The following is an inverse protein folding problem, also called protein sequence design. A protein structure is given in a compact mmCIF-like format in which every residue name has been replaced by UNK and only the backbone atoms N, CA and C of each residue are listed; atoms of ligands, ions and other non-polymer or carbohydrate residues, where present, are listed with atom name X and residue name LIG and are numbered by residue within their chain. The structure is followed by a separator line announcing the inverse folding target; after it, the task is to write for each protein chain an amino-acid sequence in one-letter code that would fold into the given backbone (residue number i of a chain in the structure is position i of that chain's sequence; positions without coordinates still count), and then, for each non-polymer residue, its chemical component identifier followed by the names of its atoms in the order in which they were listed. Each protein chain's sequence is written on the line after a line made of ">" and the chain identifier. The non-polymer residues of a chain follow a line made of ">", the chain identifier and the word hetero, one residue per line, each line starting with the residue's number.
data_IF_485414231005
#
_entry.id   IF_485414231005
#
_cell.length_a   1.000
_cell.length_b   1.000
_cell.length_c   1.000
_cell.angle_alpha   90.00
_cell.angle_beta   90.00
_cell.angle_gamma   90.00
#
_symmetry.space_group_name_H-M   'P 1'
#
loop_
_entity.id
_entity.type
_entity.pdbx_description
1 polymer ?
#
# COMPACT_ATOMS: atom_id res chain seq x y z
N UNK A 1 -3.99 -28.55 -5.31
CA UNK A 1 -3.00 -26.92 -4.84
C UNK A 1 -3.96 -26.14 -5.34
N UNK A 2 -4.79 -25.46 -4.84
CA UNK A 2 -5.29 -23.50 -5.04
C UNK A 2 -4.09 -23.02 -5.27
N UNK A 3 -3.49 -22.34 -6.40
CA UNK A 3 -2.71 -21.69 -6.03
C UNK A 3 -3.38 -20.03 -5.31
N UNK A 4 -3.44 -19.75 -4.60
CA UNK A 4 -3.83 -18.12 -4.26
C UNK A 4 -2.83 -17.49 -4.63
N UNK A 5 -2.95 -16.78 -6.45
CA UNK A 5 -2.48 -15.54 -6.52
C UNK A 5 -3.00 -14.44 -5.65
N UNK A 6 -1.98 -13.56 -4.82
CA UNK A 6 -2.64 -12.51 -4.44
C UNK A 6 -3.15 -12.49 -2.33
N UNK A 7 -2.85 -13.46 -1.73
CA UNK A 7 -3.32 -13.24 -0.55
C UNK A 7 -4.55 -12.01 -0.01
N UNK A 8 -3.36 -10.87 -0.82
CA UNK A 8 -4.08 -10.07 -0.02
C UNK A 8 -5.65 -9.70 -0.70
N UNK A 9 -5.75 -10.10 -1.56
CA UNK A 9 -6.91 -9.94 -2.69
C UNK A 9 -8.12 -11.26 -2.31
N UNK A 10 -7.88 -11.87 -1.05
CA UNK A 10 -8.95 -13.18 -1.14
C UNK A 10 -8.78 -14.07 -2.28
N UNK A 11 -7.78 -13.87 -3.26
CA UNK A 11 -7.98 -15.00 -4.10
C UNK A 11 -8.95 -14.35 -5.39
N UNK A 12 -9.23 -13.08 -5.02
CA UNK A 12 -9.11 -12.48 -6.49
C UNK A 12 -8.31 -11.96 -7.39
N UNK A 13 -8.37 -12.03 -8.40
CA UNK A 13 -7.35 -11.76 -9.40
C UNK A 13 -7.53 -11.98 -10.97
N UNK A 14 -7.01 -10.69 -12.09
CA UNK A 14 -7.60 -10.67 -13.38
C UNK A 14 -6.93 -11.87 -14.23
N UNK A 15 -7.72 -12.55 -15.35
CA UNK A 15 -7.23 -13.04 -16.50
C UNK A 15 -7.87 -12.36 -18.07
N UNK A 16 -7.15 -12.64 -19.15
CA UNK A 16 -7.59 -12.17 -20.22
C UNK A 16 -7.54 -10.38 -20.32
N UNK A 17 -6.64 -9.85 -19.85
CA UNK A 17 -6.84 -8.53 -19.97
C UNK A 17 -6.74 -7.48 -21.47
N UNK A 18 -7.70 -7.05 -22.03
CA UNK A 18 -7.50 -6.37 -22.81
C UNK A 18 -7.81 -4.63 -22.37
N UNK A 19 -6.58 -4.53 -22.73
CA UNK A 19 -6.68 -2.63 -22.56
C UNK A 19 -6.28 -2.08 -23.54
N UNK A 20 -6.64 -0.81 -23.69
CA UNK A 20 -6.62 0.04 -24.59
C UNK A 20 -5.48 1.45 -23.44
N UNK A 21 -4.48 1.47 -23.53
CA UNK A 21 -4.38 2.53 -22.64
C UNK A 21 -4.76 4.17 -22.82
N UNK A 22 -4.23 4.79 -24.54
CA UNK A 22 -4.93 5.65 -25.23
C UNK A 22 -6.16 6.28 -24.55
N UNK A 23 -6.93 5.47 -24.38
CA UNK A 23 -8.28 5.42 -24.43
C UNK A 23 -8.81 5.06 -22.66
N UNK A 24 -8.52 4.55 -22.13
CA UNK A 24 -8.50 3.73 -20.79
C UNK A 24 -9.91 2.59 -20.82
N UNK A 25 -9.90 2.47 -22.35
CA UNK A 25 -11.25 1.36 -21.92
C UNK A 25 -10.30 -0.19 -21.66
N UNK A 26 -10.92 -0.83 -21.40
CA UNK A 26 -10.25 -2.10 -20.58
C UNK A 26 -11.57 -3.35 -20.96
N UNK A 27 -11.29 -4.69 -20.85
CA UNK A 27 -12.01 -5.73 -20.29
C UNK A 27 -11.76 -7.04 -20.15
N UNK A 28 -11.96 -7.51 -18.97
CA UNK A 28 -11.14 -8.80 -18.44
C UNK A 28 -12.05 -9.73 -17.76
N UNK A 29 -11.99 -10.78 -17.68
CA UNK A 29 -11.93 -11.79 -16.70
C UNK A 29 -11.82 -11.64 -15.25
N UNK A 30 -12.81 -11.48 -14.46
CA UNK A 30 -12.40 -11.89 -12.86
C UNK A 30 -12.62 -13.38 -12.29
N UNK A 31 -11.76 -13.65 -11.81
CA UNK A 31 -11.43 -14.98 -10.77
C UNK A 31 -11.53 -14.45 -9.52
N UNK A 32 -11.92 -15.70 -8.83
CA UNK A 32 -11.49 -16.10 -7.48
C UNK A 32 -11.40 -17.56 -7.19
N UNK A 33 -10.31 -17.78 -6.30
CA UNK A 33 -9.84 -19.21 -6.24
C UNK A 33 -8.86 -19.69 -7.46
N UNK A 34 -9.04 -18.86 -8.79
CA UNK A 34 -8.47 -19.57 -9.90
C UNK A 34 -9.91 -20.12 -10.92
N UNK A 35 -11.04 -19.79 -10.25
CA UNK A 35 -12.49 -19.90 -10.99
C UNK A 35 -12.98 -18.46 -11.66
N UNK A 36 -13.38 -18.81 -12.66
CA UNK A 36 -13.42 -17.50 -13.73
C UNK A 36 -14.86 -17.05 -13.12
N UNK A 37 -15.13 -15.90 -12.15
CA UNK A 37 -16.26 -15.51 -11.60
C UNK A 37 -17.01 -14.43 -12.39
N UNK A 38 -16.44 -13.94 -13.33
CA UNK A 38 -17.17 -12.81 -14.39
C UNK A 38 -16.17 -12.04 -15.09
N UNK A 39 -17.17 -11.12 -15.66
CA UNK A 39 -16.14 -9.75 -16.66
C UNK A 39 -16.26 -8.59 -16.12
N UNK A 40 -15.19 -7.82 -16.17
CA UNK A 40 -15.14 -6.32 -16.14
C UNK A 40 -14.89 -5.45 -16.58
N UNK A 41 -15.34 -4.26 -17.33
CA UNK A 41 -15.27 -3.30 -18.22
C UNK A 41 -15.62 -2.07 -17.70
N UNK A 42 -14.67 -1.29 -18.62
CA UNK A 42 -14.46 0.24 -18.77
C UNK A 42 -14.69 0.64 -20.52
N UNK A 43 -15.45 1.26 -20.46
CA UNK A 43 -15.85 2.41 -22.36
C UNK A 43 -14.66 3.24 -21.90
N UNK A 44 -14.51 3.57 -21.49
CA UNK A 44 -13.30 4.77 -21.40
C UNK A 44 -12.82 5.10 -20.13
N UNK A 45 -11.37 5.84 -20.23
CA UNK A 45 -10.86 6.78 -18.77
C UNK A 45 -11.99 7.25 -17.78
N UNK A 46 -12.09 7.42 -16.59
CA UNK A 46 -12.95 8.19 -16.02
C UNK A 46 -14.63 7.38 -16.07
N UNK A 47 -14.78 6.46 -16.83
CA UNK A 47 -16.27 5.74 -16.97
C UNK A 47 -16.48 4.39 -15.72
N UNK A 48 -17.52 4.44 -15.31
CA UNK A 48 -17.93 3.37 -14.41
C UNK A 48 -17.27 2.39 -14.78
N UNK A 49 -16.97 1.53 -14.10
CA UNK A 49 -16.34 0.00 -14.46
C UNK A 49 -17.48 -0.85 -14.46
N UNK A 50 -18.32 -1.60 -14.94
CA UNK A 50 -19.04 -2.53 -15.32
C UNK A 50 -19.09 -4.11 -14.77
N UNK A 51 -19.30 -4.50 -13.64
CA UNK A 51 -18.91 -5.54 -13.25
C UNK A 51 -20.20 -6.58 -13.21
N UNK A 52 -20.18 -7.65 -14.13
CA UNK A 52 -21.08 -8.28 -14.36
C UNK A 52 -20.63 -9.95 -13.54
N UNK A 53 -21.07 -9.78 -12.30
CA UNK A 53 -20.74 -10.78 -11.24
C UNK A 53 -22.01 -11.55 -11.06
N UNK A 54 -21.88 -13.37 -10.11
CA UNK A 54 -23.06 -13.30 -9.99
C UNK A 54 -22.95 -12.92 -8.33
N UNK A 55 -24.42 -12.81 -7.92
CA UNK A 55 -24.94 -12.11 -6.49
C UNK A 55 -23.84 -12.27 -5.72
N UNK A 56 -23.49 -13.77 -5.03
CA UNK A 56 -23.11 -14.05 -4.11
C UNK A 56 -21.61 -13.54 -4.25
N UNK A 57 -20.79 -13.45 -5.20
CA UNK A 57 -19.13 -13.10 -5.56
C UNK A 57 -19.13 -11.48 -5.71
N UNK A 58 -20.18 -10.67 -5.86
CA UNK A 58 -20.78 -9.49 -6.17
C UNK A 58 -20.17 -9.04 -4.46
N UNK A 59 -21.04 -9.54 -3.87
CA UNK A 59 -21.11 -9.30 -2.03
C UNK A 59 -19.72 -9.71 -1.39
N UNK A 60 -19.06 -10.75 -1.84
CA UNK A 60 -17.63 -11.07 -1.55
C UNK A 60 -16.60 -9.95 -2.17
N UNK A 61 -16.90 -9.45 -3.26
CA UNK A 61 -15.73 -8.62 -4.45
C UNK A 61 -16.05 -7.16 -3.23
N UNK A 62 -16.98 -6.58 -2.87
CA UNK A 62 -17.86 -5.58 -1.52
C UNK A 62 -17.04 -5.64 -0.51
N UNK A 63 -17.13 -6.48 -0.01
CA UNK A 63 -16.78 -6.81 1.34
C UNK A 63 -14.82 -6.83 1.97
N UNK A 64 -14.57 -7.27 0.34
CA UNK A 64 -13.09 -7.07 -0.04
C UNK A 64 -12.58 -5.70 -0.12
N UNK A 65 -13.54 -4.67 -0.91
CA UNK A 65 -13.23 -3.57 -1.03
C UNK A 65 -13.55 -2.76 0.41
N UNK A 66 -14.29 -2.82 1.26
CA UNK A 66 -14.50 -2.61 2.61
C UNK A 66 -13.42 -2.96 3.26
N UNK A 67 -13.16 -4.12 3.48
CA UNK A 67 -12.09 -4.74 4.13
C UNK A 67 -10.62 -4.00 4.21
N UNK A 68 -10.54 -3.41 2.75
CA UNK A 68 -9.52 -2.30 2.31
C UNK A 68 -10.06 -1.54 2.33
N UNK A 69 -10.75 -0.71 2.68
CA UNK A 69 -11.14 0.46 2.97
C UNK A 69 -11.20 1.63 1.94
N UNK A 70 -11.24 0.97 0.82
CA UNK A 70 -11.46 1.35 -0.67
C UNK A 70 -13.43 1.35 -0.61
N UNK A 71 -13.49 3.08 -0.17
CA UNK A 71 -14.31 3.59 0.20
C UNK A 71 -15.61 3.42 -1.49
N UNK A 72 -16.26 2.47 -1.86
CA UNK A 72 -16.83 1.92 -2.96
C UNK A 72 -17.54 1.49 -2.96
N UNK A 73 -18.89 2.19 -3.28
CA UNK A 73 -20.18 1.08 -3.25
C UNK A 73 -20.38 0.26 -4.62
N UNK A 74 -19.24 0.77 -5.69
CA UNK A 74 -19.34 -0.50 -6.71
C UNK A 74 -18.22 -1.33 -6.71
N UNK A 75 -17.26 -1.16 -6.18
CA UNK A 75 -15.55 -1.96 -6.61
C UNK A 75 -14.92 -0.93 -7.65
N UNK A 76 -15.27 -0.04 -8.11
CA UNK A 76 -13.97 0.20 -8.92
C UNK A 76 -12.94 0.45 -8.27
N UNK A 77 -12.79 1.04 -7.05
CA UNK A 77 -11.24 1.16 -6.30
C UNK A 77 -10.86 -0.05 -6.16
N UNK A 78 -11.48 -1.12 -5.96
CA UNK A 78 -10.63 -2.35 -5.36
C UNK A 78 -10.43 -3.05 -7.36
N UNK A 79 -11.14 -2.67 -8.44
CA UNK A 79 -10.98 -3.17 -9.59
C UNK A 79 -9.38 -2.49 -10.26
N UNK A 80 -9.18 -1.00 -9.91
CA UNK A 80 -8.20 -0.20 -9.94
C UNK A 80 -7.13 -0.85 -9.25
N UNK A 81 -7.06 -1.56 -8.22
CA UNK A 81 -5.65 -1.67 -7.22
C UNK A 81 -5.61 -3.46 -8.47
N UNK A 82 -6.41 -4.20 -8.53
CA UNK A 82 -6.49 -5.62 -9.39
C UNK A 82 -5.78 -5.15 -10.31
N UNK A 83 -6.26 -4.13 -11.36
CA UNK A 83 -5.58 -3.68 -13.26
C UNK A 83 -3.91 -3.36 -12.80
N UNK A 84 -3.59 -2.26 -11.38
CA UNK A 84 -2.66 -1.73 -11.02
C UNK A 84 -1.45 -3.23 -11.11
N UNK A 85 -2.19 -3.90 -9.76
CA UNK A 85 -1.62 -5.40 -9.50
C UNK A 85 -1.04 -5.98 -10.30
N UNK A 86 -2.07 -6.47 -11.62
CA UNK A 86 -2.37 -7.20 -12.99
C UNK A 86 -0.91 -6.50 -13.79
N UNK A 87 -0.76 -5.53 -13.90
CA UNK A 87 0.40 -4.49 -14.56
C UNK A 87 1.51 -5.10 -14.04
N UNK A 88 1.62 -5.07 -12.73
CA UNK A 88 2.79 -5.17 -12.29
C UNK A 88 3.35 -6.38 -12.09
N UNK A 89 2.60 -7.33 -11.98
CA UNK A 89 2.83 -8.58 -12.15
C UNK A 89 3.24 -9.20 -13.46
N UNK A 90 2.70 -8.03 -14.21
CA UNK A 90 3.24 -8.50 -16.24
C UNK A 90 5.04 -8.17 -16.17
N UNK A 91 4.88 -6.63 -15.69
CA UNK A 91 5.91 -6.05 -15.61
C UNK A 91 7.05 -6.84 -15.29
N UNK A 92 6.69 -7.38 -13.92
CA UNK A 92 7.18 -7.81 -13.03
C UNK A 92 8.62 -8.99 -13.75
N UNK A 93 7.92 -9.68 -14.58
CA UNK A 93 8.65 -10.75 -15.93
C UNK A 93 9.47 -10.38 -16.56
N UNK A 94 9.46 -9.26 -16.48
CA UNK A 94 10.69 -8.43 -17.69
C UNK A 94 11.58 -7.49 -16.58
N UNK A 95 10.90 -7.01 -15.91
CA UNK A 95 12.01 -5.67 -15.26
C UNK A 95 11.92 -6.20 -13.21
N UNK A 96 12.71 -5.59 -12.89
CA UNK A 96 12.87 -5.61 -10.99
C UNK A 96 11.82 -4.12 -11.24
N UNK A 97 10.81 -3.96 -10.60
CA UNK A 97 10.22 -2.85 -10.21
C UNK A 97 10.08 -2.23 -8.95
N UNK A 98 10.71 -0.97 -8.82
CA UNK A 98 11.23 -0.75 -7.54
C UNK A 98 10.46 1.13 -7.28
N UNK A 99 9.65 1.21 -6.45
CA UNK A 99 9.57 2.46 -5.85
C UNK A 99 10.01 3.90 -4.77
N UNK A 100 10.06 4.66 -4.94
CA UNK A 100 10.32 5.85 -4.38
C UNK A 100 9.85 5.68 -2.81
N UNK A 101 10.18 6.60 -2.40
CA UNK A 101 10.34 6.74 -1.21
C UNK A 101 9.00 8.37 -1.10
N UNK A 102 7.79 8.22 -0.18
CA UNK A 102 7.11 9.27 -0.01
C UNK A 102 7.51 10.62 1.15
N UNK A 103 7.34 11.49 1.06
CA UNK A 103 7.48 12.17 2.31
C UNK A 103 6.01 12.50 2.61
N UNK A 104 5.16 12.79 2.13
CA UNK A 104 3.81 13.17 2.60
C UNK A 104 2.74 12.24 2.62
N UNK A 105 1.77 12.08 2.91
CA UNK A 105 0.28 11.04 2.75
C UNK A 105 -0.41 11.46 1.04
N UNK A 106 0.09 12.55 0.42
CA UNK A 106 -0.38 13.13 -0.63
C UNK A 106 0.42 12.38 -1.96
N UNK A 107 1.66 12.55 -1.20
CA UNK A 107 3.02 12.08 -2.68
C UNK A 107 2.05 11.41 -3.48
N UNK A 108 2.59 10.90 -4.62
CA UNK A 108 2.38 9.57 -5.33
C UNK A 108 4.14 8.88 -5.49
N UNK A 109 3.87 7.99 -5.25
CA UNK A 109 5.68 7.06 -5.62
C UNK A 109 5.92 6.85 -6.50
N UNK A 110 7.11 7.47 -7.27
CA UNK A 110 7.46 7.15 -8.68
C UNK A 110 7.79 5.56 -8.92
N UNK A 111 7.45 4.92 -10.02
CA UNK A 111 7.98 3.61 -10.31
C UNK A 111 8.96 3.39 -11.18
N UNK A 112 10.75 3.17 -10.46
CA UNK A 112 11.86 2.86 -11.34
C UNK A 112 12.23 1.60 -11.85
N UNK A 113 12.51 1.54 -12.89
CA UNK A 113 12.63 -0.21 -13.47
C UNK A 113 14.18 -0.13 -13.41
N UNK A 114 14.29 -1.69 -12.81
CA UNK A 114 16.00 -1.97 -13.52
C UNK A 114 15.64 -3.28 -13.96
N UNK A 115 17.26 -3.70 -15.02
CA UNK A 115 17.44 -5.09 -15.40
C UNK A 115 16.96 -6.37 -14.45
N UNK A 116 16.12 -7.33 -14.82
CA UNK A 116 16.59 -8.52 -13.81
C UNK A 116 17.44 -9.33 -13.36
N UNK A 117 18.26 -9.27 -14.22
CA UNK A 117 19.89 -9.43 -13.83
C UNK A 117 20.42 -8.97 -12.82
N UNK A 118 20.42 -7.62 -12.58
CA UNK A 118 20.96 -6.96 -11.55
C UNK A 118 20.28 -7.40 -9.91
N UNK A 119 21.64 -7.94 -9.05
CA UNK A 119 20.93 -8.46 -7.80
C UNK A 119 20.68 -7.26 -6.75
N UNK A 120 18.95 -7.43 -6.41
CA UNK A 120 18.45 -6.63 -5.25
C UNK A 120 19.38 -5.87 -4.48
N UNK A 121 20.31 -6.54 -4.24
CA UNK A 121 21.37 -6.05 -3.19
C UNK A 121 22.34 -4.64 -3.76
N UNK A 122 22.55 -4.79 -5.01
CA UNK A 122 23.26 -3.60 -5.88
C UNK A 122 22.37 -2.36 -5.95
N UNK A 123 20.61 -2.93 -6.34
CA UNK A 123 19.72 -1.91 -6.33
C UNK A 123 19.49 -0.96 -5.11
N UNK A 124 19.77 -1.61 -4.30
CA UNK A 124 19.41 -1.79 -2.84
C UNK A 124 20.83 -0.37 -2.19
N UNK A 125 21.98 -0.59 -2.61
CA UNK A 125 23.38 0.28 -2.30
C UNK A 125 23.15 1.56 -3.54
N UNK A 126 22.07 1.35 -4.26
CA UNK A 126 21.88 2.59 -5.35
C UNK A 126 20.44 3.55 -4.65
N UNK A 127 19.88 2.66 -3.31
CA UNK A 127 18.75 3.48 -2.78
C UNK A 127 18.74 4.70 -2.52
N UNK A 128 19.94 5.62 -1.62
CA UNK A 128 20.20 6.88 -1.77
C UNK A 128 20.92 7.67 -2.47
N UNK A 129 20.98 7.25 -3.80
CA UNK A 129 22.01 7.59 -4.90
C UNK A 129 20.57 9.35 -5.43
N UNK A 130 21.14 10.41 -5.59
CA UNK A 130 20.53 11.56 -5.59
C UNK A 130 19.78 11.29 -6.89
N UNK A 131 20.13 10.56 -7.57
CA UNK A 131 19.44 10.58 -8.83
C UNK A 131 18.07 9.79 -8.55
N UNK A 132 18.02 8.54 -7.99
CA UNK A 132 16.42 8.47 -7.04
C UNK A 132 15.94 8.98 -5.79
N UNK A 133 16.29 10.89 -5.49
CA UNK A 133 15.72 10.90 -4.83
C UNK A 133 14.19 11.15 -4.63
N UNK A 134 13.60 11.07 -3.55
CA UNK A 134 13.36 10.41 -1.88
C UNK A 134 14.19 9.11 -1.61
N UNK A 135 14.56 8.66 -2.37
CA UNK A 135 15.10 7.10 -2.26
C UNK A 135 14.39 6.13 -2.90
N UNK A 136 14.70 4.84 -2.87
CA UNK A 136 14.44 3.77 -3.56
C UNK A 136 14.57 2.82 -2.37
N UNK A 137 12.61 2.43 -1.74
CA UNK A 137 12.57 2.29 -0.24
C UNK A 137 11.79 0.52 -0.60
N UNK A 138 10.86 0.20 -1.58
CA UNK A 138 10.55 -0.96 -2.19
C UNK A 138 10.13 -1.31 -3.31
N UNK A 139 10.11 -2.77 -3.31
CA UNK A 139 10.25 -3.55 -4.79
C UNK A 139 9.12 -4.34 -4.91
N UNK A 140 8.67 -4.40 -5.97
CA UNK A 140 7.28 -5.03 -6.17
C UNK A 140 7.56 -6.73 -6.11
N UNK A 141 7.18 -7.87 -5.30
CA UNK A 141 7.49 -8.94 -5.75
C UNK A 141 6.01 -9.52 -6.02
N UNK A 142 6.34 -10.54 -7.42
CA UNK A 142 4.88 -10.94 -7.80
C UNK A 142 4.19 -11.52 -7.27
N UNK A 143 3.09 -11.41 -7.00
CA UNK A 143 1.65 -12.34 -6.06
C UNK A 143 1.93 -11.65 -4.89
N UNK A 144 2.64 -11.25 -4.14
CA UNK A 144 3.04 -10.41 -3.19
C UNK A 144 2.21 -8.75 -3.04
N UNK A 145 3.17 -8.21 -4.18
CA UNK A 145 2.41 -7.01 -4.15
C UNK A 145 4.14 -6.20 -3.43
N UNK A 146 4.18 -5.27 -2.78
CA UNK A 146 4.92 -4.04 -2.61
C UNK A 146 6.04 -4.79 -1.38
N UNK A 147 7.34 -4.61 -1.28
CA UNK A 147 7.56 -5.30 0.17
C UNK A 147 9.17 -4.57 0.02
N UNK A 148 9.53 -4.47 1.67
CA UNK A 148 10.80 -3.27 1.53
C UNK A 148 12.04 -3.82 1.17
N UNK A 149 12.96 -2.89 0.66
CA UNK A 149 14.07 -2.95 0.03
C UNK A 149 15.22 -3.36 0.94
N UNK A 150 15.46 -4.56 0.99
CA UNK A 150 17.06 -4.69 2.21
C UNK A 150 18.25 -3.98 1.82
N UNK A 151 19.40 -4.03 2.64
CA UNK A 151 18.93 -4.23 3.97
C UNK A 151 18.51 -2.65 4.43
N UNK A 152 17.26 -2.00 4.72
CA UNK A 152 16.58 -1.15 5.41
C UNK A 152 16.28 -1.86 6.79
N UNK A 153 17.26 -2.75 7.15
CA UNK A 153 17.04 -3.67 8.85
C UNK A 153 17.12 -2.09 10.01
N UNK A 154 16.54 -1.04 9.68
CA UNK A 154 16.75 0.36 10.74
C UNK A 154 15.32 0.69 11.11
N UNK A 155 14.34 0.09 10.78
CA UNK A 155 13.05 0.63 11.42
C UNK A 155 12.80 -0.76 12.45
N UNK A 156 13.29 -0.63 13.53
CA UNK A 156 13.38 -1.50 14.83
C UNK A 156 11.44 -1.45 15.19
N UNK A 157 10.14 -0.57 14.44
CA UNK A 157 9.22 -0.20 14.55
C UNK A 157 8.02 -1.52 13.26
N UNK A 158 8.75 -2.63 13.32
CA UNK A 158 8.10 -2.78 11.63
C UNK A 158 7.47 -2.34 10.78
N UNK A 159 8.87 -1.37 10.30
CA UNK A 159 8.75 -0.29 9.29
C UNK A 159 8.29 0.65 9.42
N UNK A 160 7.93 0.97 10.69
CA UNK A 160 7.35 2.23 11.05
C UNK A 160 8.31 3.38 11.36
N UNK A 161 7.46 4.38 10.80
CA UNK A 161 9.20 5.69 11.20
C UNK A 161 8.22 6.49 11.50
N UNK A 162 8.47 7.75 12.20
CA UNK A 162 8.01 9.28 12.27
C UNK A 162 9.45 10.03 11.49
N UNK A 163 8.26 11.24 10.49
CA UNK A 163 8.86 11.70 9.46
C UNK A 163 8.42 13.60 10.15
N UNK A 164 9.40 14.72 10.03
CA UNK A 164 8.99 15.86 10.07
C UNK A 164 8.28 16.42 11.36
N UNK A 165 8.40 15.59 12.68
CA UNK A 165 7.90 16.65 14.19
C UNK A 165 7.64 17.75 14.24
N UNK A 166 6.57 18.54 14.27
CA UNK A 166 6.24 19.90 14.53
C UNK A 166 6.22 19.42 15.96
N UNK A 167 6.74 20.31 16.44
CA UNK A 167 6.45 20.45 18.06
C UNK A 167 6.09 21.86 18.41
N UNK A 168 4.80 22.78 18.32
CA UNK A 168 4.35 24.07 18.37
C UNK A 168 4.44 23.95 20.30
N UNK A 169 5.51 25.35 20.52
CA UNK A 169 4.80 25.92 22.07
C UNK A 169 3.47 26.16 22.32
N UNK A 170 3.30 25.02 22.87
CA UNK A 170 1.21 24.86 23.14
C UNK A 170 0.44 24.41 22.77
N UNK A 171 0.58 24.12 21.54
CA UNK A 171 -0.96 23.77 21.24
C UNK A 171 -0.86 22.12 20.20
N UNK A 172 -0.49 21.84 19.44
CA UNK A 172 -0.20 20.66 18.78
C UNK A 172 1.25 19.61 18.48
N UNK A 173 1.15 18.47 18.56
CA UNK A 173 2.14 17.65 17.92
C UNK A 173 1.95 16.85 16.60
N UNK A 174 2.66 17.25 15.70
CA UNK A 174 1.41 16.85 14.21
C UNK A 174 3.22 16.23 13.70
N UNK A 175 3.55 14.72 12.96
CA UNK A 175 4.37 14.48 12.88
C UNK A 175 3.27 13.33 11.21
N UNK A 176 4.42 12.89 10.04
CA UNK A 176 3.88 12.10 9.00
C UNK A 176 4.47 10.66 9.59
N UNK A 177 3.23 9.73 9.40
CA UNK A 177 3.60 8.52 9.88
C UNK A 177 3.77 7.72 8.35
N UNK A 178 5.15 7.11 8.91
CA UNK A 178 5.63 6.37 7.66
C UNK A 178 5.62 4.63 8.07
N UNK A 179 5.24 4.10 7.14
CA UNK A 179 5.45 2.86 7.09
C UNK A 179 5.95 2.13 5.67
N UNK A 180 7.52 1.07 6.17
CA UNK A 180 8.25 1.11 4.92
C UNK A 180 8.54 1.89 3.60
N UNK A 181 8.82 2.92 4.39
CA UNK A 181 9.17 4.08 3.38
C UNK A 181 8.46 5.01 2.84
N UNK A 182 6.57 4.76 3.14
CA UNK A 182 5.66 5.14 2.22
C UNK A 182 5.09 6.33 3.48
N UNK A 183 4.81 7.53 3.18
CA UNK A 183 4.08 7.72 4.04
C UNK A 183 2.58 7.62 3.90
N UNK A 184 1.37 7.29 5.14
CA UNK A 184 0.77 6.77 5.51
C UNK A 184 -0.22 7.39 5.75
N UNK A 185 0.00 8.60 6.65
CA UNK A 185 -0.68 9.63 7.12
C UNK A 185 -0.26 10.53 8.41
N UNK A 186 -1.27 10.95 8.95
CA UNK A 186 -0.28 12.15 9.74
C UNK A 186 -1.20 11.01 11.28
N UNK A 187 0.28 11.83 12.38
CA UNK A 187 0.09 11.88 13.48
C UNK A 187 -0.20 12.65 14.67
N UNK A 188 -1.52 13.11 15.05
CA UNK A 188 -2.10 14.73 16.02
C UNK A 188 -2.00 14.36 17.22
N UNK A 189 -1.32 15.18 17.75
CA UNK A 189 -1.94 15.20 19.26
C UNK A 189 -2.57 16.75 19.38
N UNK A 190 -3.28 16.59 20.50
CA UNK A 190 -4.00 17.84 21.05
C UNK A 190 -4.22 18.09 22.29
N UNK A 191 -3.33 19.34 23.38
CA UNK A 191 -3.59 19.34 24.59
C UNK A 191 -4.53 19.49 25.31
N UNK A 192 -6.24 19.62 24.70
CA UNK A 192 -7.20 19.72 24.90
C UNK A 192 -8.20 18.29 24.99
N UNK A 193 -7.05 17.34 23.86
CA UNK A 193 -7.64 16.24 23.82
C UNK A 193 -7.00 15.16 24.31
N UNK A 194 -7.09 14.41 25.22
CA UNK A 194 -6.32 13.60 25.89
C UNK A 194 -5.94 12.33 24.80
N UNK A 195 -5.23 12.19 24.06
CA UNK A 195 -4.43 11.31 23.34
C UNK A 195 -4.11 11.39 22.04
N UNK A 196 -3.36 10.39 21.40
CA UNK A 196 -2.82 10.15 20.03
C UNK A 196 -4.21 9.90 19.04
N UNK A 197 -4.29 11.27 18.11
CA UNK A 197 -4.80 10.69 16.57
C UNK A 197 -4.18 10.49 15.51
N UNK A 198 -4.40 8.99 14.81
CA UNK A 198 -4.20 8.36 13.96
C UNK A 198 -5.15 9.10 12.74
N UNK A 199 -4.53 10.14 11.87
CA UNK A 199 -5.01 10.30 10.28
C UNK A 199 -4.38 9.65 9.64
N UNK A 200 -4.88 8.08 9.27
CA UNK A 200 -4.79 7.40 8.31
C UNK A 200 -5.69 6.09 7.92
N UNK A 201 -5.09 4.96 6.96
CA UNK A 201 -6.60 4.50 6.65
C UNK A 201 -5.97 3.18 7.45
N UNK A 202 -7.16 2.62 7.97
CA UNK A 202 -7.50 1.98 9.49
C UNK A 202 -6.39 0.91 9.17
N UNK A 203 -6.12 0.20 8.67
CA UNK A 203 -5.52 -0.92 8.30
C UNK A 203 -3.55 -0.72 9.29
N UNK A 204 -3.31 0.55 8.66
CA UNK A 204 -1.93 1.20 9.60
C UNK A 204 -2.07 1.42 10.81
N UNK A 205 -3.40 2.60 11.01
CA UNK A 205 -3.63 2.24 12.40
C UNK A 205 -3.72 1.19 13.30
N UNK A 206 -4.14 0.25 12.81
CA UNK A 206 -4.48 -1.17 13.49
C UNK A 206 -2.99 -1.11 13.36
N UNK A 207 -2.44 -1.62 12.48
CA UNK A 207 -0.99 -1.97 12.72
C UNK A 207 0.03 -1.14 13.56
N UNK A 208 -0.47 0.04 13.27
CA UNK A 208 0.58 1.04 14.59
C UNK A 208 0.27 0.74 15.73
N UNK A 209 -1.31 0.34 16.30
CA UNK A 209 -1.61 -0.24 17.56
C UNK A 209 -1.12 -1.58 18.32
N UNK A 210 -1.26 -2.04 17.22
CA UNK A 210 -1.18 -3.42 17.81
C UNK A 210 0.73 -3.87 17.73
N UNK A 211 1.26 -2.69 17.27
CA UNK A 211 3.19 -2.92 17.29
C UNK A 211 3.09 -2.26 18.96
N UNK A 212 2.24 -1.04 19.07
CA UNK A 212 2.54 -0.11 20.67
C UNK A 212 2.42 -1.43 21.52
N UNK A 213 0.98 -1.95 21.36
CA UNK A 213 0.73 -3.24 22.31
C UNK A 213 1.27 -4.25 22.82
N UNK A 214 2.11 -4.81 21.30
CA UNK A 214 2.95 -5.83 21.69
C UNK A 214 4.17 -5.52 22.31
N UNK A 215 4.91 -4.05 21.74
CA UNK A 215 5.88 -3.12 22.78
C UNK A 215 5.97 -3.40 24.38
N UNK A 216 4.87 -2.56 24.26
CA UNK A 216 4.29 -2.08 25.88
C UNK A 216 2.56 -2.53 25.86
N UNK A 217 1.94 -3.98 26.38
CA UNK A 217 0.82 -3.97 26.64
C UNK A 217 -0.60 -2.58 26.90
N UNK A 218 0.63 -1.50 27.83
CA UNK A 218 -0.63 -0.77 28.61
C UNK A 218 -0.75 0.70 27.83
N UNK A 219 0.23 0.44 26.44
CA UNK A 219 -0.01 1.54 25.42
C UNK A 219 -1.16 1.13 24.58
N UNK A 220 -2.36 1.53 24.95
CA UNK A 220 -3.46 1.37 23.65
C UNK A 220 -3.84 2.49 22.80
N UNK A 221 -3.34 4.01 23.11
CA UNK A 221 -3.74 4.64 22.22
C UNK A 221 -2.29 4.87 21.31
N UNK A 222 -1.07 4.43 21.59
CA UNK A 222 0.37 4.31 20.61
C UNK A 222 1.17 5.61 21.10
N UNK A 223 0.99 6.32 22.44
CA UNK A 223 1.38 7.98 22.79
C UNK A 223 3.39 7.09 23.01
N UNK A 224 2.96 5.58 23.68
CA UNK A 224 4.25 5.66 24.07
C UNK A 224 5.52 5.36 23.52
N UNK A 225 4.65 4.33 22.14
CA UNK A 225 5.41 3.75 21.16
C UNK A 225 5.82 5.20 20.06
N UNK A 226 5.36 6.43 20.19
CA UNK A 226 5.52 7.47 19.46
C UNK A 226 6.77 7.79 20.44
N UNK A 227 6.80 8.17 21.86
CA UNK A 227 7.86 8.83 22.44
C UNK A 227 9.02 8.06 22.22
N UNK A 228 8.37 6.33 21.90
CA UNK A 228 10.09 5.65 21.61
C UNK A 228 10.96 5.81 20.40
N UNK A 229 9.28 5.95 19.63
CA UNK A 229 10.17 5.98 17.91
C UNK A 229 11.25 7.29 18.01
N UNK A 230 10.49 8.89 18.51
CA UNK A 230 11.21 9.71 18.43
C UNK A 230 12.53 9.82 19.29
N UNK A 231 12.74 8.79 20.91
CA UNK A 231 13.47 9.01 21.50
C UNK A 231 15.00 8.18 20.90
N UNK A 232 14.38 7.40 19.60
CA UNK A 232 15.73 6.61 19.16
C UNK A 232 16.32 7.25 17.60
N UNK A 233 15.98 8.21 17.68
CA UNK A 233 16.63 9.57 16.77
C UNK A 233 17.86 10.37 17.27
#
# INVERSE_FOLDING_TARGET
>A
MTISRHPQFQGFFLTDLEAHPETGEFRCVLTRHGHPIGLAQASAANRPVQLQLPEAEAQAFLELAQDRHLHDHEGHLLMGELLRHFTLDQLSLERQVLQTQTRLPEDVPTQIQFPLGMPVSAIAALADDPEYAPGLVQIYIRYQGWRPLPPRDTAPFQGFALLDPIEEPNEHFQCVLQRDGQAVGYLLTHPAQAGLRLNCAPLHARAFLHLAQTLNPQDHDGTLLVETILGAH
#
